data_IF_231758142552
#
_entry.id   IF_231758142552
#
_cell.length_a   1.000
_cell.length_b   1.000
_cell.length_c   1.000
_cell.angle_alpha   90.00
_cell.angle_beta   90.00
_cell.angle_gamma   90.00
#
_symmetry.space_group_name_H-M   'P 1'
#
loop_
_entity.id
_entity.type
_entity.pdbx_description
1 polymer ?
#
# COMPACT_ATOMS: atom_id res chain seq x y z
N UNK A 1 47.08 -42.26 -11.41
CA UNK A 1 45.80 -41.64 -11.85
C UNK A 1 44.79 -41.42 -11.02
N UNK A 2 45.09 -41.19 -9.47
CA UNK A 2 44.16 -40.86 -8.59
C UNK A 2 44.58 -39.84 -8.24
N UNK A 3 45.91 -39.26 -7.95
CA UNK A 3 46.56 -37.86 -7.50
C UNK A 3 45.87 -36.60 -8.87
N UNK A 4 45.55 -36.95 -9.50
CA UNK A 4 44.82 -36.05 -10.15
C UNK A 4 43.03 -35.15 -10.68
N UNK A 5 42.46 -36.41 -9.86
CA UNK A 5 41.18 -36.60 -9.41
C UNK A 5 40.90 -35.71 -8.46
N UNK A 6 42.06 -35.87 -7.24
CA UNK A 6 41.76 -34.94 -5.53
C UNK A 6 42.29 -33.29 -6.10
N UNK A 7 43.16 -33.07 -7.16
CA UNK A 7 43.54 -31.51 -7.51
C UNK A 7 42.12 -31.30 -7.77
N UNK A 8 41.82 -31.92 -8.81
CA UNK A 8 40.24 -31.63 -9.35
C UNK A 8 39.44 -30.83 -8.89
N UNK A 9 39.10 -31.93 -7.85
CA UNK A 9 38.12 -31.74 -6.58
C UNK A 9 38.25 -30.60 -5.34
N UNK A 10 39.54 -30.88 -5.20
CA UNK A 10 39.75 -29.24 -4.55
C UNK A 10 39.90 -27.94 -5.11
N UNK A 11 40.59 -27.79 -6.06
CA UNK A 11 39.73 -27.04 -7.20
C UNK A 11 38.22 -26.44 -6.99
N UNK A 12 37.37 -27.78 -7.22
CA UNK A 12 35.78 -27.22 -7.48
C UNK A 12 35.20 -26.39 -5.78
N UNK A 13 35.97 -26.86 -4.98
CA UNK A 13 35.33 -26.66 -3.27
C UNK A 13 36.40 -25.37 -3.35
N UNK A 14 37.14 -25.15 -3.68
CA UNK A 14 37.67 -23.53 -3.92
C UNK A 14 37.02 -22.41 -4.41
N UNK A 15 36.47 -22.66 -5.86
CA UNK A 15 35.80 -21.98 -6.23
C UNK A 15 34.06 -21.86 -5.98
N UNK A 16 33.77 -22.84 -5.22
CA UNK A 16 32.40 -23.01 -4.44
C UNK A 16 32.55 -22.07 -2.89
N UNK A 17 33.88 -21.58 -2.41
CA UNK A 17 33.65 -20.83 -1.60
C UNK A 17 34.21 -19.51 -1.55
N UNK A 18 34.37 -18.96 -2.82
CA UNK A 18 34.66 -17.62 -3.51
C UNK A 18 32.87 -17.15 -4.18
N UNK A 19 31.98 -17.95 -4.20
CA UNK A 19 30.32 -17.39 -4.24
C UNK A 19 30.28 -16.89 -2.83
N UNK A 20 30.91 -15.81 -2.09
CA UNK A 20 30.56 -15.14 -1.60
C UNK A 20 28.95 -14.50 -1.53
N UNK A 21 28.20 -14.77 -1.25
CA UNK A 21 26.84 -13.57 -1.25
C UNK A 21 27.54 -12.29 -0.92
N UNK A 22 27.79 -11.10 -1.69
CA UNK A 22 27.40 -9.94 -1.15
C UNK A 22 26.16 -9.56 -0.84
N UNK A 23 25.65 -9.77 0.22
CA UNK A 23 24.75 -9.25 0.99
C UNK A 23 24.45 -7.72 0.57
N UNK A 24 24.00 -7.64 -0.62
CA UNK A 24 23.85 -5.81 -1.43
C UNK A 24 23.11 -5.05 0.08
N UNK A 25 24.00 -4.31 1.14
CA UNK A 25 23.50 -3.64 1.90
C UNK A 25 22.37 -2.54 1.50
N UNK A 26 21.00 -2.97 1.08
CA UNK A 26 20.13 -2.24 1.17
C UNK A 26 19.59 -0.94 1.42
N UNK A 27 20.52 -0.16 1.34
CA UNK A 27 20.95 1.35 1.79
C UNK A 27 19.84 2.11 1.31
N UNK A 28 19.00 2.01 1.42
CA UNK A 28 17.56 2.93 0.81
C UNK A 28 17.14 3.63 2.66
N UNK A 29 17.78 4.68 1.92
CA UNK A 29 17.64 5.56 2.90
C UNK A 29 16.59 5.52 2.50
N UNK A 30 15.41 5.93 3.57
CA UNK A 30 13.87 6.68 3.86
C UNK A 30 14.04 7.83 3.03
N UNK A 31 13.86 8.46 1.97
CA UNK A 31 13.83 9.47 1.70
C UNK A 31 12.59 10.05 2.36
N UNK A 32 12.70 10.85 2.79
CA UNK A 32 11.47 12.02 3.11
C UNK A 32 10.82 12.74 2.04
N UNK A 33 9.17 12.07 1.83
CA UNK A 33 8.60 13.09 0.57
C UNK A 33 8.54 14.73 0.73
N UNK A 34 8.98 15.37 2.22
CA UNK A 34 9.08 16.75 2.32
C UNK A 34 10.38 17.17 2.41
N UNK A 35 11.10 16.48 1.63
CA UNK A 35 12.29 17.02 1.37
C UNK A 35 12.74 17.00 0.06
N UNK A 36 11.60 16.68 -0.89
CA UNK A 36 11.86 16.37 -2.27
C UNK A 36 11.22 17.40 -3.19
N UNK A 37 11.83 18.37 -3.84
CA UNK A 37 11.22 19.32 -4.83
C UNK A 37 9.84 18.96 -5.78
N UNK A 38 8.96 20.26 -6.02
CA UNK A 38 8.24 19.46 -7.10
C UNK A 38 8.65 18.93 -8.57
N UNK A 39 10.22 19.31 -8.89
CA UNK A 39 10.17 18.84 -10.15
C UNK A 39 11.12 17.29 -10.23
N UNK A 40 11.41 16.79 -8.80
CA UNK A 40 11.59 15.51 -8.42
C UNK A 40 10.54 14.64 -8.50
N UNK A 41 9.10 15.47 -7.98
CA UNK A 41 8.08 15.12 -7.45
C UNK A 41 7.16 14.31 -8.67
N UNK A 42 7.19 15.69 -9.45
CA UNK A 42 6.62 15.44 -11.12
C UNK A 42 7.64 14.50 -11.73
N UNK A 43 8.87 14.20 -11.73
CA UNK A 43 9.71 12.85 -12.64
C UNK A 43 9.44 11.88 -11.53
N UNK A 44 9.29 11.61 -10.75
CA UNK A 44 8.17 9.87 -10.01
C UNK A 44 7.64 9.72 -10.03
N UNK A 45 6.30 10.89 -10.27
CA UNK A 45 5.28 10.56 -10.60
C UNK A 45 4.96 9.89 -12.06
N UNK A 46 6.10 10.62 -13.31
CA UNK A 46 5.58 10.11 -14.54
C UNK A 46 6.58 8.87 -14.93
N UNK A 47 7.28 8.31 -13.90
CA UNK A 47 8.14 7.22 -14.21
C UNK A 47 7.23 5.77 -13.70
N UNK A 48 6.57 6.48 -12.39
CA UNK A 48 5.48 5.41 -11.84
C UNK A 48 4.57 5.34 -12.82
N UNK A 49 4.27 6.50 -13.60
CA UNK A 49 2.74 6.23 -14.38
C UNK A 49 3.27 5.87 -15.55
N UNK A 50 4.59 6.02 -16.22
CA UNK A 50 4.42 5.15 -17.64
C UNK A 50 4.83 3.37 -16.98
N UNK A 51 5.23 2.99 -16.53
CA UNK A 51 4.97 1.10 -16.01
C UNK A 51 3.43 0.43 -15.81
N UNK A 52 2.91 2.15 -15.36
CA UNK A 52 1.75 1.22 -15.23
C UNK A 52 1.06 0.59 -16.20
N UNK A 53 0.03 -0.15 -16.34
CA UNK A 53 -1.23 -0.53 -17.27
C UNK A 53 -1.63 0.52 -17.28
N UNK A 54 -2.54 0.00 -18.62
CA UNK A 54 -3.99 1.38 -18.63
C UNK A 54 -4.77 0.58 -17.84
N UNK A 55 -5.14 -0.26 -17.35
CA UNK A 55 -6.14 -0.87 -16.33
C UNK A 55 -5.81 0.03 -15.08
N UNK A 56 -4.57 0.01 -14.80
CA UNK A 56 -4.28 0.85 -12.97
C UNK A 56 -4.35 2.39 -13.27
N UNK A 57 -4.02 2.50 -14.75
CA UNK A 57 -4.44 4.15 -14.68
C UNK A 57 -5.17 4.59 -14.30
N UNK A 58 -6.32 3.62 -15.68
CA UNK A 58 -7.79 4.26 -15.06
C UNK A 58 -8.31 3.94 -13.85
N UNK A 59 -7.82 3.22 -13.42
CA UNK A 59 -8.15 2.77 -11.72
C UNK A 59 -7.97 3.76 -10.82
N UNK A 60 -6.97 4.68 -11.14
CA UNK A 60 -6.24 5.23 -10.38
C UNK A 60 -7.14 6.88 -10.54
N UNK A 61 -7.79 7.27 -11.23
CA UNK A 61 -9.20 8.11 -11.39
C UNK A 61 -10.39 7.85 -10.54
N UNK A 62 -10.44 6.87 -9.89
CA UNK A 62 -11.33 6.25 -9.04
C UNK A 62 -11.46 6.22 -7.73
N UNK A 63 -12.67 7.08 -7.04
CA UNK A 63 -12.30 6.79 -5.18
C UNK A 63 -13.54 5.96 -5.33
N UNK A 64 -13.45 4.81 -4.46
CA UNK A 64 -15.06 3.95 -4.31
C UNK A 64 -15.24 4.32 -3.07
N UNK A 65 -16.18 3.58 -2.51
CA UNK A 65 -16.95 3.52 -1.52
C UNK A 65 -16.53 2.10 -0.82
N UNK A 66 -16.27 2.42 0.87
CA UNK A 66 -16.10 0.26 1.02
C UNK A 66 -17.31 -0.51 0.42
N UNK A 67 -18.34 0.18 0.48
CA UNK A 67 -19.25 -1.12 0.24
C UNK A 67 -19.32 -1.20 -1.03
N UNK A 68 -18.73 -0.63 -1.86
CA UNK A 68 -18.69 -1.51 -3.32
C UNK A 68 -17.13 -2.48 -3.09
N UNK A 69 -16.17 -2.37 -2.30
CA UNK A 69 -14.91 -3.57 -2.61
C UNK A 69 -15.78 -4.93 -2.07
N UNK A 70 -16.75 -4.71 -1.47
CA UNK A 70 -17.46 -6.28 -1.03
C UNK A 70 -19.18 -6.36 -0.83
N UNK A 71 -19.93 -6.46 -2.12
CA UNK A 71 -21.29 -6.33 -2.04
C UNK A 71 -21.45 -7.45 -1.16
N UNK A 72 -21.47 -8.49 -0.55
CA UNK A 72 -21.62 -9.54 -0.21
C UNK A 72 -22.18 -9.24 1.21
N UNK A 73 -20.91 -8.37 1.44
CA UNK A 73 -20.75 -7.40 3.16
C UNK A 73 -20.80 -6.22 3.52
N UNK A 74 -21.79 -5.59 2.49
CA UNK A 74 -22.02 -4.65 2.08
C UNK A 74 -23.05 -3.56 3.36
N UNK A 75 -23.35 -4.10 4.49
CA UNK A 75 -23.19 -3.60 6.02
C UNK A 75 -22.74 -3.70 6.60
N UNK A 76 -22.09 -2.51 7.69
CA UNK A 76 -21.47 -2.12 9.02
C UNK A 76 -19.84 -2.95 8.22
N UNK A 77 -19.45 -2.23 7.63
CA UNK A 77 -17.73 -2.65 7.32
C UNK A 77 -17.42 -2.36 8.00
N UNK A 78 -16.57 -2.92 9.42
CA UNK A 78 -15.52 -1.79 10.13
C UNK A 78 -14.34 -3.19 10.31
N UNK A 79 -14.31 -3.60 9.18
CA UNK A 79 -12.63 -4.42 9.01
C UNK A 79 -12.78 -5.14 7.12
N UNK A 80 -11.58 -5.18 7.30
CA UNK A 80 -11.42 -5.51 5.67
C UNK A 80 -11.57 -6.59 5.30
N UNK A 81 -12.08 -7.39 4.41
CA UNK A 81 -12.55 -8.79 3.93
C UNK A 81 -11.49 -9.34 3.58
N UNK A 82 -11.73 -10.39 2.94
CA UNK A 82 -11.18 -11.18 1.83
C UNK A 82 -11.82 -11.10 0.60
N UNK A 83 -12.72 -10.50 0.55
CA UNK A 83 -13.66 -9.86 -0.95
C UNK A 83 -13.31 -8.74 -1.34
N UNK A 84 -12.83 -7.61 -0.77
CA UNK A 84 -11.91 -6.02 -0.29
C UNK A 84 -10.71 -6.06 -1.09
N UNK A 85 -10.14 -7.49 -0.23
CA UNK A 85 -8.75 -7.39 -1.08
C UNK A 85 -8.56 -7.76 -2.10
N UNK A 86 -9.50 -8.69 -2.37
CA UNK A 86 -9.33 -9.61 -4.03
C UNK A 86 -10.06 -8.28 -4.99
N UNK A 87 -10.92 -7.11 -4.36
CA UNK A 87 -11.73 -6.30 -5.19
C UNK A 87 -10.39 -5.55 -5.86
N UNK A 88 -10.03 -4.80 -4.72
CA UNK A 88 -8.69 -3.99 -4.87
C UNK A 88 -7.21 -4.84 -5.62
N UNK A 89 -7.02 -5.92 -5.82
CA UNK A 89 -6.40 -6.49 -6.35
C UNK A 89 -6.78 -6.26 -8.00
N UNK A 90 -8.46 -6.84 -8.16
CA UNK A 90 -8.50 -6.99 -9.59
C UNK A 90 -8.75 -5.53 -10.30
N UNK A 91 -9.49 -4.50 -9.21
CA UNK A 91 -9.66 -3.10 -9.83
C UNK A 91 -9.17 -2.12 -8.95
N UNK A 92 -7.86 -1.94 -9.37
CA UNK A 92 -7.12 -1.21 -8.57
C UNK A 92 -7.44 0.52 -8.71
N UNK A 93 -8.17 0.83 -7.29
CA UNK A 93 -8.89 2.00 -7.41
C UNK A 93 -7.59 3.42 -6.86
N UNK A 94 -7.85 4.30 -7.07
CA UNK A 94 -7.10 5.53 -6.79
C UNK A 94 -7.32 5.96 -5.20
N UNK A 95 -7.95 5.43 -4.34
CA UNK A 95 -8.99 5.86 -3.52
C UNK A 95 -10.15 5.55 -2.82
N UNK A 96 -10.32 5.06 -1.25
CA UNK A 96 -11.75 4.89 -0.33
C UNK A 96 -12.29 5.66 0.57
N UNK A 97 -13.59 5.92 0.37
CA UNK A 97 -14.05 6.91 0.66
C UNK A 97 -14.97 5.96 1.99
N UNK A 98 -14.64 6.56 3.23
CA UNK A 98 -14.95 5.98 4.55
C UNK A 98 -16.54 6.59 4.81
N UNK A 99 -17.53 6.14 5.75
CA UNK A 99 -18.78 6.48 5.76
C UNK A 99 -18.96 6.17 7.62
N UNK A 100 -19.40 6.95 8.51
CA UNK A 100 -19.85 6.99 9.87
C UNK A 100 -19.72 5.11 10.07
N UNK A 101 -20.68 4.30 9.61
CA UNK A 101 -20.49 2.97 9.44
C UNK A 101 -19.52 2.60 9.60
N UNK A 102 -18.51 2.66 8.95
CA UNK A 102 -17.12 2.22 8.96
C UNK A 102 -16.20 2.71 9.99
N UNK A 103 -16.68 3.37 10.87
CA UNK A 103 -15.72 4.36 11.42
C UNK A 103 -16.29 4.11 12.95
N UNK A 104 -16.01 3.29 13.93
CA UNK A 104 -16.13 2.50 15.52
C UNK A 104 -15.01 3.55 16.48
N UNK A 105 -13.87 3.09 16.23
CA UNK A 105 -13.15 3.91 17.20
C UNK A 105 -11.87 4.19 16.06
N UNK A 106 -10.97 4.99 17.11
CA UNK A 106 -9.64 5.36 16.23
C UNK A 106 -8.59 4.04 15.90
N UNK A 107 -8.85 3.41 16.61
CA UNK A 107 -7.88 1.92 17.02
C UNK A 107 -8.48 1.22 15.84
N UNK A 108 -9.54 1.15 15.42
CA UNK A 108 -10.27 0.10 15.12
C UNK A 108 -10.19 0.61 13.52
N UNK A 109 -10.64 2.19 12.76
CA UNK A 109 -10.46 3.01 11.91
C UNK A 109 -8.97 2.83 11.06
N UNK A 110 -7.89 2.94 12.26
CA UNK A 110 -6.38 2.75 11.84
C UNK A 110 -5.88 1.43 11.45
N UNK A 111 -6.50 0.67 12.38
CA UNK A 111 -6.07 -0.96 11.57
C UNK A 111 -6.81 -1.28 9.97
N UNK A 112 -7.89 -0.48 9.54
CA UNK A 112 -8.88 -0.66 9.02
C UNK A 112 -8.08 -0.02 7.43
N UNK A 113 -7.51 1.44 7.77
CA UNK A 113 -7.03 2.08 6.54
C UNK A 113 -5.53 1.13 6.13
N UNK A 114 -4.70 1.04 7.27
CA UNK A 114 -3.37 -0.23 7.48
C UNK A 114 -3.87 -1.20 6.51
N UNK A 115 -4.87 -2.11 6.40
CA UNK A 115 -5.09 -3.00 5.95
C UNK A 115 -5.63 -3.19 4.56
N UNK A 116 -6.11 -1.22 3.99
CA UNK A 116 -6.65 -1.65 2.49
C UNK A 116 -5.40 -1.03 1.90
N UNK A 117 -4.42 0.14 2.50
CA UNK A 117 -3.21 0.25 2.14
C UNK A 117 -2.14 -0.78 1.67
N UNK A 118 -2.33 -2.01 2.68
CA UNK A 118 -1.23 -2.88 2.15
C UNK A 118 -2.32 -4.19 1.31
N UNK A 119 -3.24 -3.92 0.86
CA UNK A 119 -3.75 -4.78 -0.22
C UNK A 119 -3.97 -3.79 -1.85
N UNK A 120 -3.13 -2.49 -1.60
CA UNK A 120 -2.82 -1.96 -2.84
C UNK A 120 -1.85 -1.71 -3.52
N UNK A 121 -1.35 -1.97 -4.68
CA UNK A 121 0.06 -1.27 -5.00
C UNK A 121 0.57 -0.15 -5.05
N UNK A 122 -0.62 0.47 -5.13
CA UNK A 122 -0.35 2.39 -5.62
C UNK A 122 -0.94 2.50 -4.09
N UNK A 123 -0.13 3.43 -2.82
CA UNK A 123 -0.94 3.69 -1.75
C UNK A 123 -2.50 4.78 -2.15
N UNK A 124 -3.28 4.15 -1.52
CA UNK A 124 -4.98 4.89 -1.48
C UNK A 124 -5.19 6.34 -0.97
N UNK A 125 -5.75 7.07 -1.60
CA UNK A 125 -5.88 8.09 -0.78
C UNK A 125 -6.92 7.86 -0.09
N UNK A 126 -7.02 8.28 1.19
CA UNK A 126 -8.65 7.96 2.00
C UNK A 126 -9.37 9.01 2.40
N UNK A 127 -10.44 8.92 1.86
CA UNK A 127 -11.32 10.28 2.87
C UNK A 127 -12.37 9.77 3.42
N UNK A 128 -12.89 11.07 4.25
CA UNK A 128 -14.29 10.61 4.67
C UNK A 128 -14.95 11.91 4.44
N UNK A 129 -16.29 11.76 4.30
CA UNK A 129 -17.01 12.71 4.12
C UNK A 129 -17.48 13.68 5.01
N UNK A 130 -16.97 14.27 5.94
CA UNK A 130 -17.21 15.64 7.17
C UNK A 130 -17.53 16.72 6.83
N UNK A 131 -18.44 17.11 7.08
CA UNK A 131 -18.83 18.80 7.07
C UNK A 131 -19.18 19.28 8.50
N UNK A 132 -19.17 18.56 9.40
CA UNK A 132 -19.15 19.36 10.78
C UNK A 132 -20.74 19.40 10.92
N UNK A 133 -21.36 19.81 12.41
CA UNK A 133 -22.38 19.70 12.60
C UNK A 133 -23.03 18.33 12.41
N UNK A 134 -24.22 18.52 11.39
CA UNK A 134 -24.98 17.37 11.04
C UNK A 134 -24.62 16.39 10.20
N UNK A 135 -23.46 16.56 9.46
CA UNK A 135 -22.40 15.63 8.67
C UNK A 135 -21.77 15.72 9.52
N UNK A 136 -21.42 14.55 10.68
CA UNK A 136 -20.47 14.33 11.70
C UNK A 136 -19.48 13.28 11.49
N UNK A 137 -18.49 12.35 10.60
CA UNK A 137 -18.22 11.17 10.97
C UNK A 137 -17.30 10.42 11.70
N UNK A 138 -16.59 11.27 12.28
CA UNK A 138 -15.54 11.41 13.01
C UNK A 138 -15.48 11.62 14.39
N UNK A 139 -16.27 12.50 14.43
CA UNK A 139 -16.54 13.63 15.92
C UNK A 139 -16.43 12.10 16.88
N UNK A 140 -16.74 11.40 16.85
CA UNK A 140 -17.01 9.75 17.78
C UNK A 140 -15.23 9.96 18.51
N UNK A 141 -14.45 10.08 17.31
CA UNK A 141 -12.84 9.52 17.28
C UNK A 141 -12.05 10.74 17.25
N UNK A 142 -12.30 11.69 17.00
CA UNK A 142 -11.86 12.55 16.89
C UNK A 142 -11.69 13.35 17.73
N UNK A 143 -10.74 14.31 18.61
CA UNK A 143 -11.17 15.92 19.17
C UNK A 143 -11.15 16.38 18.40
N UNK A 144 -11.51 17.15 17.41
CA UNK A 144 -12.17 18.12 16.63
C UNK A 144 -13.29 18.82 17.31
N UNK A 145 -12.32 19.90 17.52
CA UNK A 145 -13.46 20.88 17.86
C UNK A 145 -14.71 21.30 17.40
N UNK A 146 -16.09 21.23 18.20
CA UNK A 146 -16.68 21.64 17.76
C UNK A 146 -16.90 23.44 17.29
N UNK A 147 -16.55 23.90 16.16
CA UNK A 147 -16.33 25.05 15.72
C UNK A 147 -18.31 25.69 15.85
N UNK A 148 -18.27 26.41 16.85
CA UNK A 148 -19.13 26.93 17.20
C UNK A 148 -19.62 28.12 16.13
#
# INVERSE_FOLDING_TARGET
>A
MMKKRWISLLLILVLVMASGCTKKKDTTKKVKTEDLDEATLQGMAKDITKDMSLKNKIGQLFMVSIYQLDEAESKNQTKVTDGMKKTLKKYPAGGVVMFAKNIETREQTKTMIKQLQKSSYIPLFMAVDEECGTVSRVASISCAASYE
#
